data_IF_279941575204
#
_entry.id   IF_279941575204
#
_cell.length_a   1.000
_cell.length_b   1.000
_cell.length_c   1.000
_cell.angle_alpha   90.00
_cell.angle_beta   90.00
_cell.angle_gamma   90.00
#
_symmetry.space_group_name_H-M   'P 1'
#
loop_
_entity.id
_entity.type
_entity.pdbx_description
1 polymer ?
#
# COMPACT_ATOMS: atom_id res chain seq x y z
N UNK A 1 -6.94 -11.45 -17.17
CA UNK A 1 -5.44 -11.60 -17.96
C UNK A 1 -5.77 -11.76 -19.49
N UNK A 2 -4.95 -11.28 -20.06
CA UNK A 2 -4.83 -11.36 -21.90
C UNK A 2 -3.18 -11.77 -21.78
N UNK A 3 -2.95 -13.00 -22.87
CA UNK A 3 -1.30 -13.04 -23.08
C UNK A 3 -1.41 -12.37 -24.72
N UNK A 4 -0.36 -11.47 -24.72
CA UNK A 4 -0.52 -11.00 -26.08
C UNK A 4 1.03 -11.88 -26.95
N UNK A 5 0.91 -12.29 -28.32
CA UNK A 5 1.47 -12.91 -29.57
C UNK A 5 1.86 -12.05 -30.56
N UNK A 6 3.60 -12.47 -30.36
CA UNK A 6 3.91 -12.23 -31.76
C UNK A 6 2.83 -12.76 -33.45
N UNK A 7 3.79 -12.03 -34.18
CA UNK A 7 3.24 -12.62 -35.31
C UNK A 7 3.48 -14.27 -35.65
N UNK A 8 4.51 -14.43 -34.91
CA UNK A 8 5.25 -15.92 -34.86
C UNK A 8 4.74 -16.74 -34.17
N UNK A 9 3.67 -16.26 -33.07
CA UNK A 9 3.39 -16.63 -31.98
C UNK A 9 3.68 -16.89 -30.79
N UNK A 10 5.09 -16.16 -30.99
CA UNK A 10 5.65 -16.00 -29.35
C UNK A 10 4.77 -15.54 -28.53
N UNK A 11 5.46 -15.26 -27.15
CA UNK A 11 4.62 -14.34 -26.09
C UNK A 11 5.25 -13.25 -26.01
N UNK A 12 4.68 -12.31 -26.07
CA UNK A 12 5.61 -11.16 -26.41
C UNK A 12 5.24 -10.40 -25.00
N UNK A 13 3.99 -10.25 -23.87
CA UNK A 13 3.55 -9.68 -23.08
C UNK A 13 2.16 -9.91 -22.92
N UNK A 14 1.94 -9.23 -21.40
CA UNK A 14 0.74 -9.77 -20.54
C UNK A 14 -0.39 -8.32 -21.05
N UNK A 15 -1.80 -8.31 -21.01
CA UNK A 15 -2.62 -7.27 -20.83
C UNK A 15 -3.57 -7.74 -20.30
N UNK A 16 -4.72 -6.63 -19.97
CA UNK A 16 -6.05 -6.79 -18.98
C UNK A 16 -7.11 -6.39 -19.61
N UNK A 17 -8.21 -6.60 -19.67
CA UNK A 17 -9.67 -6.36 -19.86
C UNK A 17 -9.51 -5.40 -18.87
N UNK A 18 -10.05 -4.00 -19.14
CA UNK A 18 -10.68 -2.70 -18.70
C UNK A 18 -12.21 -2.29 -18.95
N UNK A 19 -13.02 -2.76 -20.60
CA UNK A 19 -14.10 -3.03 -20.56
C UNK A 19 -14.42 -4.16 -21.89
N UNK A 20 -15.88 -4.20 -21.98
CA UNK A 20 -15.91 -5.40 -22.67
C UNK A 20 -15.60 -5.11 -23.94
N UNK A 21 -14.57 -6.15 -24.71
CA UNK A 21 -13.78 -5.63 -25.96
C UNK A 21 -12.85 -4.61 -25.63
N UNK A 22 -12.33 -4.27 -24.68
CA UNK A 22 -11.37 -3.50 -24.48
C UNK A 22 -10.37 -4.26 -23.79
N UNK A 23 -9.15 -3.99 -24.19
CA UNK A 23 -7.73 -4.20 -23.67
C UNK A 23 -6.39 -3.34 -23.54
N UNK A 24 -6.16 -3.05 -22.26
CA UNK A 24 -4.78 -2.01 -21.92
C UNK A 24 -3.50 -3.26 -21.84
N UNK A 25 -2.63 -2.43 -22.48
CA UNK A 25 -1.34 -3.59 -22.22
C UNK A 25 -0.30 -2.10 -22.55
N UNK A 26 0.91 -2.39 -22.82
CA UNK A 26 1.96 -1.62 -23.34
C UNK A 26 2.15 -1.28 -24.53
N UNK A 27 2.90 -0.03 -24.92
CA UNK A 27 2.74 0.21 -25.96
C UNK A 27 3.59 -0.67 -26.87
N UNK A 28 5.15 -0.68 -26.20
CA UNK A 28 6.35 -1.29 -26.33
C UNK A 28 5.94 -3.01 -26.27
N UNK A 29 4.84 -3.64 -25.85
CA UNK A 29 4.40 -5.02 -26.35
C UNK A 29 3.82 -4.96 -27.66
N UNK A 30 2.87 -3.84 -27.84
CA UNK A 30 1.81 -4.29 -29.21
C UNK A 30 2.97 -4.19 -30.15
N UNK A 31 4.12 -2.95 -29.95
CA UNK A 31 4.61 -2.67 -31.45
C UNK A 31 6.09 -4.24 -31.24
N UNK A 32 6.22 -4.47 -30.05
CA UNK A 32 6.92 -6.00 -30.58
C UNK A 32 6.16 -7.26 -31.10
N UNK A 33 4.73 -7.48 -30.84
CA UNK A 33 3.76 -8.05 -32.02
C UNK A 33 3.71 -7.78 -33.42
N UNK A 34 3.84 -6.45 -33.64
CA UNK A 34 3.61 -6.28 -34.67
C UNK A 34 5.33 -6.49 -35.41
N UNK A 35 6.71 -6.46 -35.02
CA UNK A 35 7.67 -6.17 -35.16
C UNK A 35 8.05 -4.88 -35.60
N UNK A 36 7.76 -4.07 -34.87
CA UNK A 36 7.93 -3.01 -35.46
C UNK A 36 8.65 -2.31 -34.20
N UNK A 37 9.27 -0.59 -34.08
CA UNK A 37 9.79 0.21 -33.06
C UNK A 37 8.80 0.42 -32.49
N UNK A 38 8.98 1.04 -31.29
CA UNK A 38 8.24 1.47 -30.03
C UNK A 38 7.41 2.92 -30.58
N UNK A 39 8.44 3.62 -31.61
CA UNK A 39 8.08 4.65 -32.05
C UNK A 39 7.29 4.90 -33.22
N UNK A 40 6.95 3.84 -34.10
CA UNK A 40 6.06 3.57 -34.70
C UNK A 40 4.70 3.73 -34.24
N UNK A 41 4.01 4.47 -34.72
CA UNK A 41 2.75 4.33 -34.71
C UNK A 41 1.96 3.50 -35.88
N UNK A 42 0.98 1.86 -35.08
CA UNK A 42 0.58 1.67 -35.46
C UNK A 42 -0.52 1.63 -36.78
N UNK A 43 -0.24 1.00 -37.72
CA UNK A 43 -1.33 1.46 -39.17
C UNK A 43 -3.08 0.57 -38.23
N UNK A 44 -3.89 1.92 -38.96
CA UNK A 44 -5.26 1.18 -38.78
C UNK A 44 -5.50 -0.15 -39.19
N UNK A 45 -4.71 -1.08 -40.07
CA UNK A 45 -5.14 -2.43 -40.88
C UNK A 45 -4.54 -3.14 -39.72
N UNK A 46 -3.45 -3.39 -38.47
CA UNK A 46 -2.82 -3.94 -38.20
C UNK A 46 -3.20 -4.72 -37.07
N UNK A 47 -3.22 -5.64 -36.73
CA UNK A 47 -3.83 -6.52 -36.24
C UNK A 47 -3.00 -7.55 -34.84
N UNK A 48 -3.44 -7.24 -33.56
CA UNK A 48 -2.66 -7.88 -32.72
C UNK A 48 -3.18 -9.30 -32.36
N UNK A 49 -2.84 -10.80 -31.97
CA UNK A 49 -3.32 -11.61 -31.50
C UNK A 49 -2.84 -11.49 -30.11
N UNK A 50 -4.14 -12.13 -29.49
CA UNK A 50 -3.93 -12.25 -28.34
C UNK A 50 -4.98 -13.68 -27.59
N UNK A 51 -5.04 -14.35 -27.09
CA UNK A 51 -5.82 -14.99 -26.12
C UNK A 51 -5.71 -14.57 -24.88
N UNK A 52 -7.54 -15.63 -24.14
CA UNK A 52 -7.00 -15.56 -22.73
C UNK A 52 -7.09 -16.65 -21.78
N UNK A 53 -6.20 -17.70 -21.85
CA UNK A 53 -5.38 -18.70 -21.12
C UNK A 53 -5.87 -19.18 -19.97
N UNK A 54 -6.42 -17.75 -18.78
CA UNK A 54 -7.24 -18.37 -17.88
C UNK A 54 -8.75 -18.58 -17.53
N UNK A 55 -9.28 -18.35 -19.24
CA UNK A 55 -10.80 -18.32 -19.63
C UNK A 55 -11.48 -19.04 -20.43
N UNK A 56 -10.54 -18.92 -21.77
CA UNK A 56 -10.75 -19.96 -23.01
C UNK A 56 -9.73 -20.42 -23.71
N UNK A 57 -9.12 -21.15 -22.89
CA UNK A 57 -7.47 -21.82 -23.46
C UNK A 57 -7.59 -22.37 -24.83
N UNK A 58 -6.49 -22.01 -25.61
CA UNK A 58 -6.95 -21.87 -27.01
C UNK A 58 -7.25 -21.36 -27.88
N UNK A 59 -8.54 -20.17 -27.57
CA UNK A 59 -8.70 -19.49 -28.08
C UNK A 59 -8.22 -17.92 -28.60
N UNK A 60 -7.94 -17.76 -29.84
CA UNK A 60 -6.85 -17.16 -30.42
C UNK A 60 -7.96 -15.69 -30.78
N UNK A 61 -7.71 -14.20 -30.48
CA UNK A 61 -8.89 -13.08 -31.15
C UNK A 61 -7.78 -12.23 -31.79
N UNK A 62 -8.07 -11.57 -32.73
CA UNK A 62 -7.48 -10.20 -33.08
C UNK A 62 -7.82 -9.17 -32.43
N UNK A 63 -7.38 -8.32 -32.31
CA UNK A 63 -8.01 -7.03 -31.70
C UNK A 63 -6.79 -5.60 -32.27
N UNK A 64 -7.46 -4.96 -32.57
CA UNK A 64 -6.78 -3.02 -33.34
C UNK A 64 -6.25 -2.46 -32.26
N UNK A 65 -5.42 -1.43 -32.47
CA UNK A 65 -4.84 -0.35 -31.68
C UNK A 65 -6.30 0.71 -31.49
N UNK A 66 -6.83 0.64 -30.63
CA UNK A 66 -7.46 2.01 -30.77
C UNK A 66 -6.99 3.42 -30.00
N UNK A 67 -5.64 3.24 -28.68
CA UNK A 67 -5.36 4.61 -28.26
C UNK A 67 -3.79 3.71 -28.33
N UNK A 68 -2.76 4.83 -28.75
CA UNK A 68 -1.43 4.98 -29.01
C UNK A 68 -0.34 5.74 -28.31
N UNK A 69 0.21 5.58 -26.83
CA UNK A 69 1.24 6.79 -26.45
C UNK A 69 2.38 5.81 -26.32
N UNK A 70 3.40 5.71 -26.96
CA UNK A 70 4.94 5.40 -27.28
C UNK A 70 5.65 5.83 -25.74
N UNK A 71 6.32 4.95 -25.26
CA UNK A 71 7.55 5.80 -24.17
C UNK A 71 8.00 6.76 -24.91
N UNK A 72 8.18 8.10 -23.61
CA UNK A 72 8.60 9.01 -24.20
C UNK A 72 10.27 9.44 -23.46
N UNK A 73 10.77 10.24 -24.04
CA UNK A 73 12.45 10.52 -23.51
C UNK A 73 12.18 10.67 -21.94
N UNK A 74 11.13 11.16 -21.33
CA UNK A 74 11.00 11.09 -20.12
C UNK A 74 9.94 10.06 -19.13
N UNK A 75 10.46 8.88 -19.43
CA UNK A 75 9.90 7.84 -18.64
C UNK A 75 8.32 8.14 -19.14
N UNK A 76 7.83 8.51 -19.37
CA UNK A 76 6.21 8.98 -19.61
C UNK A 76 5.59 7.91 -20.98
N UNK A 77 4.75 7.52 -21.24
CA UNK A 77 3.95 6.55 -21.90
C UNK A 77 3.48 5.43 -21.70
N UNK A 78 4.17 4.67 -22.72
CA UNK A 78 4.10 3.31 -23.13
C UNK A 78 2.50 2.29 -22.24
N UNK A 79 1.80 3.14 -23.16
CA UNK A 79 0.39 2.72 -23.06
C UNK A 79 -0.30 2.63 -24.30
N UNK A 80 -0.83 1.50 -24.65
CA UNK A 80 -1.64 0.90 -25.63
C UNK A 80 -2.90 0.33 -25.11
N UNK A 81 -4.33 1.13 -25.99
CA UNK A 81 -5.92 0.17 -25.78
C UNK A 81 -5.89 -0.12 -27.12
N UNK A 82 -6.06 -1.85 -27.04
CA UNK A 82 -6.51 -2.71 -27.98
C UNK A 82 -8.12 -2.64 -27.99
N UNK A 83 -8.63 -2.82 -28.94
CA UNK A 83 -10.04 -2.96 -29.05
C UNK A 83 -10.40 -4.59 -29.67
N UNK A 84 -10.90 -5.15 -29.32
CA UNK A 84 -11.05 -6.83 -30.26
C UNK A 84 -11.85 -6.88 -31.35
N UNK A 85 -11.84 -7.41 -32.53
CA UNK A 85 -12.22 -7.48 -33.17
C UNK A 85 -13.81 -7.84 -33.68
N UNK A 86 -13.76 -9.52 -32.50
CA UNK A 86 -14.43 -10.31 -32.64
C UNK A 86 -14.92 -9.87 -31.03
N UNK A 87 -16.52 -10.33 -30.37
CA UNK A 87 -16.93 -10.41 -28.88
C UNK A 87 -15.75 -11.25 -28.14
N UNK A 88 -15.50 -10.90 -26.74
CA UNK A 88 -14.50 -11.65 -26.07
C UNK A 88 -15.01 -12.93 -26.17
N UNK A 89 -14.24 -14.05 -25.44
CA UNK A 89 -15.26 -15.50 -25.28
C UNK A 89 -16.03 -15.35 -23.75
N UNK A 90 -16.79 -16.17 -23.84
CA UNK A 90 -17.65 -16.14 -22.67
C UNK A 90 -16.71 -16.20 -21.29
N UNK A 91 -17.46 -15.81 -20.08
CA UNK A 91 -16.49 -15.77 -18.71
C UNK A 91 -15.79 -14.38 -18.55
N UNK A 92 -14.97 -13.91 -19.77
CA UNK A 92 -13.90 -12.83 -20.05
C UNK A 92 -15.00 -11.29 -19.10
N UNK A 93 -14.35 -11.14 -17.83
CA UNK A 93 -14.82 -9.71 -17.26
C UNK A 93 -13.74 -8.76 -17.37
N UNK A 94 -14.14 -7.49 -17.22
CA UNK A 94 -13.14 -6.27 -17.05
C UNK A 94 -12.51 -6.48 -15.86
N UNK A 95 -11.62 -5.87 -15.94
CA UNK A 95 -11.06 -5.90 -14.25
C UNK A 95 -11.55 -4.50 -13.51
N UNK A 96 -11.74 -4.77 -12.21
CA UNK A 96 -11.75 -3.67 -11.21
C UNK A 96 -11.08 -2.74 -11.23
N UNK A 97 -10.79 -1.45 -11.86
CA UNK A 97 -10.15 -0.24 -11.48
C UNK A 97 -10.18 0.42 -10.34
N UNK A 98 -9.18 0.90 -9.54
CA UNK A 98 -9.11 1.84 -8.52
C UNK A 98 -8.07 2.68 -8.69
N UNK A 99 -8.75 4.27 -8.62
CA UNK A 99 -7.91 4.89 -8.74
C UNK A 99 -7.38 5.22 -7.27
N UNK A 100 -5.95 5.22 -7.05
CA UNK A 100 -5.52 5.48 -5.63
C UNK A 100 -3.96 6.41 -5.31
N UNK A 101 -3.54 7.13 -4.60
CA UNK A 101 -2.95 7.95 -4.27
C UNK A 101 -1.57 7.09 -3.92
N UNK A 102 -1.70 7.08 -2.75
CA UNK A 102 -1.10 6.32 -1.32
C UNK A 102 -0.88 4.63 -1.75
N UNK A 103 0.16 3.64 -1.71
CA UNK A 103 0.39 2.75 -2.34
C UNK A 103 1.68 2.07 -1.23
N UNK A 104 1.75 2.91 -0.32
CA UNK A 104 3.11 2.67 0.28
C UNK A 104 2.98 1.33 1.01
N UNK A 105 3.97 0.49 0.77
CA UNK A 105 3.37 -0.69 1.76
C UNK A 105 2.47 -2.03 1.28
N UNK A 106 1.52 -1.56 0.47
CA UNK A 106 0.52 -2.49 0.18
C UNK A 106 0.80 -3.91 -0.48
N UNK A 107 0.26 -4.92 0.13
CA UNK A 107 0.66 -6.05 -1.07
C UNK A 107 0.19 -5.99 -2.40
N UNK A 108 0.95 -6.75 -3.17
CA UNK A 108 0.38 -6.67 -4.40
C UNK A 108 0.42 -7.63 -4.94
N UNK A 109 -0.36 -8.36 -6.24
CA UNK A 109 0.08 -9.65 -6.97
C UNK A 109 -0.62 -9.47 -8.60
N UNK A 110 0.59 -9.99 -9.52
CA UNK A 110 0.67 -9.84 -10.58
C UNK A 110 0.59 -10.77 -11.06
N UNK A 111 0.23 -11.19 -12.89
CA UNK A 111 0.87 -12.63 -13.22
C UNK A 111 0.74 -12.15 -14.95
N UNK A 112 1.73 -12.79 -14.86
CA UNK A 112 2.99 -12.48 -16.41
C UNK A 112 2.82 -13.76 -17.28
N UNK A 113 3.94 -13.38 -18.46
CA UNK A 113 4.10 -14.53 -18.61
C UNK A 113 5.40 -14.80 -19.52
N UNK A 114 6.38 -14.67 -18.33
CA UNK A 114 7.99 -14.62 -18.84
C UNK A 114 8.54 -15.77 -19.87
N UNK A 115 9.35 -15.74 -20.27
CA UNK A 115 10.09 -16.77 -21.29
C UNK A 115 9.70 -18.33 -20.77
N UNK A 116 9.43 -19.17 -21.60
CA UNK A 116 9.67 -20.77 -21.20
C UNK A 116 8.06 -20.56 -19.96
N UNK A 117 7.11 -20.01 -19.70
CA UNK A 117 6.14 -20.12 -19.04
C UNK A 117 4.93 -19.68 -19.47
N UNK A 118 4.91 -20.36 -21.09
CA UNK A 118 3.40 -19.87 -21.53
C UNK A 118 2.06 -20.04 -20.52
N UNK A 119 2.42 -20.83 -19.41
CA UNK A 119 0.98 -21.06 -18.93
C UNK A 119 0.98 -20.34 -17.59
N UNK A 120 1.93 -19.17 -17.67
CA UNK A 120 1.87 -18.01 -16.73
C UNK A 120 2.38 -17.95 -15.75
N UNK A 121 2.52 -16.98 -14.65
CA UNK A 121 3.21 -17.01 -13.24
C UNK A 121 2.66 -16.36 -12.42
N UNK A 122 3.05 -16.22 -11.02
CA UNK A 122 2.41 -15.13 -10.29
C UNK A 122 3.64 -14.97 -9.23
N UNK A 123 3.44 -13.35 -9.58
CA UNK A 123 4.17 -12.21 -8.33
C UNK A 123 3.77 -11.43 -7.69
N UNK A 124 4.27 -11.66 -6.04
CA UNK A 124 3.58 -10.70 -5.46
C UNK A 124 5.07 -10.01 -4.74
N UNK A 125 4.62 -9.35 -3.96
CA UNK A 125 5.64 -8.05 -2.88
C UNK A 125 4.96 -7.44 -3.02
N UNK A 126 5.84 -5.85 -2.49
CA UNK A 126 4.70 -4.64 -2.10
C UNK A 126 4.85 -3.72 -3.09
N UNK A 127 4.00 -2.43 -3.00
CA UNK A 127 3.68 -0.69 -3.59
C UNK A 127 4.81 0.03 -2.90
N UNK A 128 5.48 0.40 -3.53
CA UNK A 128 6.23 1.85 -3.09
C UNK A 128 5.81 2.80 -3.44
N UNK A 129 6.14 4.17 -3.10
CA UNK A 129 6.02 5.51 -3.61
C UNK A 129 5.79 5.55 -5.40
N UNK A 130 5.27 6.71 -6.01
CA UNK A 130 5.82 7.34 -7.34
C UNK A 130 7.24 7.98 -7.17
N UNK A 131 7.85 7.63 -8.05
CA UNK A 131 9.39 8.26 -8.68
C UNK A 131 8.72 9.46 -9.36
N UNK A 132 9.92 10.49 -9.41
CA UNK A 132 9.80 11.87 -10.31
C UNK A 132 9.22 11.49 -11.33
N UNK A 133 9.57 10.43 -12.44
CA UNK A 133 8.51 10.22 -13.84
C UNK A 133 7.69 9.94 -14.01
N UNK A 134 6.91 9.11 -12.69
CA UNK A 134 5.22 9.49 -12.29
C UNK A 134 4.56 7.81 -12.32
N UNK A 135 5.57 6.83 -12.35
CA UNK A 135 5.41 5.22 -12.44
C UNK A 135 5.70 5.35 -11.17
N UNK A 136 5.40 3.92 -10.54
CA UNK A 136 5.33 3.62 -9.08
C UNK A 136 6.18 2.23 -8.84
N UNK A 137 7.33 2.25 -8.11
CA UNK A 137 8.16 1.32 -7.62
C UNK A 137 7.40 0.47 -6.83
N UNK A 138 7.57 -0.76 -7.25
CA UNK A 138 7.15 -2.09 -7.05
C UNK A 138 8.90 -3.16 -6.78
N UNK A 139 8.38 -3.80 -5.16
CA UNK A 139 10.04 -4.91 -4.65
C UNK A 139 9.00 -5.94 -5.12
N UNK A 140 9.62 -6.88 -5.16
CA UNK A 140 8.96 -8.35 -5.59
C UNK A 140 9.23 -8.94 -4.23
N UNK A 141 9.19 -10.48 -3.75
CA UNK A 141 9.27 -11.09 -2.44
C UNK A 141 10.39 -11.81 -3.15
N UNK A 142 11.28 -11.89 -1.96
CA UNK A 142 12.81 -12.71 -2.31
C UNK A 142 12.24 -14.02 -2.20
N UNK A 143 11.18 -14.61 -1.93
CA UNK A 143 10.96 -16.19 -1.91
C UNK A 143 10.29 -16.38 -3.44
N UNK A 144 9.56 -15.39 -4.06
CA UNK A 144 8.77 -15.76 -4.87
C UNK A 144 9.28 -15.59 -6.12
N UNK A 145 8.64 -15.57 -7.62
CA UNK A 145 8.63 -15.05 -8.44
C UNK A 145 9.05 -13.49 -9.12
N UNK A 146 10.43 -13.16 -9.23
CA UNK A 146 10.91 -11.69 -10.00
C UNK A 146 9.87 -11.61 -11.26
N UNK A 147 9.53 -10.30 -11.00
CA UNK A 147 9.01 -9.79 -12.25
C UNK A 147 10.29 -8.91 -13.20
N UNK A 148 9.57 -9.92 -14.70
CA UNK A 148 10.72 -9.64 -15.46
C UNK A 148 10.06 -9.67 -16.66
N UNK A 149 10.81 -9.61 -18.08
CA UNK A 149 9.97 -9.07 -19.38
C UNK A 149 9.00 -10.64 -19.58
N UNK A 150 7.89 -10.29 -19.62
CA UNK A 150 6.52 -10.92 -20.23
C UNK A 150 5.48 -10.65 -18.72
N UNK A 151 5.98 -9.92 -18.00
CA UNK A 151 4.82 -8.90 -17.17
C UNK A 151 4.38 -7.80 -17.52
N UNK A 152 5.55 -7.33 -18.72
CA UNK A 152 4.84 -6.16 -19.40
C UNK A 152 3.40 -6.11 -19.93
N UNK A 153 2.51 -4.76 -19.07
CA UNK A 153 0.72 -4.75 -19.88
C UNK A 153 0.05 -5.54 -18.66
N UNK A 154 1.13 -6.41 -17.71
CA UNK A 154 0.04 -7.06 -16.45
C UNK A 154 -0.72 -6.18 -15.83
N UNK A 155 -1.59 -6.36 -15.43
CA UNK A 155 -2.56 -6.10 -14.32
C UNK A 155 -1.85 -6.25 -12.79
N UNK A 156 -1.74 -5.14 -11.50
CA UNK A 156 -1.31 -5.38 -10.57
C UNK A 156 -2.34 -5.09 -10.15
N UNK A 157 -3.00 -6.23 -8.68
CA UNK A 157 -3.73 -6.04 -8.38
C UNK A 157 -2.93 -5.63 -6.94
N UNK A 158 -3.73 -5.15 -6.12
CA UNK A 158 -3.62 -4.54 -4.93
C UNK A 158 -4.67 -4.98 -4.00
N UNK A 159 -4.23 -5.82 -2.74
CA UNK A 159 -4.52 -6.50 -1.75
C UNK A 159 -5.37 -5.74 -0.55
N UNK A 160 -5.18 -4.68 -0.52
CA UNK A 160 -5.82 -4.15 0.88
C UNK A 160 -6.91 -3.08 -0.34
N UNK A 161 -6.88 -2.48 -1.50
CA UNK A 161 -7.90 -1.82 -2.31
C UNK A 161 -9.02 -2.57 -2.75
N UNK A 162 -8.28 -4.30 -3.00
CA UNK A 162 -9.37 -5.16 -3.67
C UNK A 162 -10.01 -4.84 -5.18
N UNK A 163 -9.01 -4.06 -5.83
CA UNK A 163 -8.79 -3.67 -7.45
C UNK A 163 -7.15 -3.64 -8.29
N UNK A 164 -7.52 -3.51 -9.36
CA UNK A 164 -6.58 -3.19 -10.03
C UNK A 164 -6.20 -1.96 -10.20
N UNK A 165 -4.82 -1.63 -9.34
CA UNK A 165 -3.98 -0.09 -9.02
C UNK A 165 -3.29 0.54 -10.42
N UNK A 166 -2.55 -0.39 -10.87
CA UNK A 166 -1.39 -0.42 -11.83
C UNK A 166 -1.64 -1.59 -12.59
N UNK A 167 -0.08 -0.83 -13.96
CA UNK A 167 -0.08 -1.65 -15.11
C UNK A 167 1.65 -1.96 -15.17
N UNK A 168 2.11 -3.01 -15.23
CA UNK A 168 3.47 -3.69 -14.72
C UNK A 168 3.96 -2.89 -16.19
N UNK A 169 5.09 -2.12 -16.49
CA UNK A 169 5.78 -1.65 -17.43
C UNK A 169 7.04 -2.04 -17.82
N UNK A 170 8.32 -1.92 -16.79
CA UNK A 170 9.47 -2.60 -16.73
C UNK A 170 10.05 -3.81 -15.61
N UNK A 171 10.99 -4.12 -15.69
CA UNK A 171 11.81 -5.16 -14.93
C UNK A 171 13.04 -3.74 -14.65
N UNK A 172 13.93 -3.71 -13.63
CA UNK A 172 15.16 -2.73 -13.57
C UNK A 172 16.35 -4.24 -13.94
N UNK A 173 16.61 -4.56 -15.71
CA UNK A 173 17.72 -5.20 -15.47
C UNK A 173 19.05 -4.73 -15.19
N UNK A 174 19.23 -3.86 -14.66
CA UNK A 174 20.99 -3.40 -14.33
C UNK A 174 20.66 -3.86 -12.78
N UNK A 175 20.05 -4.34 -12.03
CA UNK A 175 20.35 -4.64 -10.49
C UNK A 175 19.22 -6.25 -10.33
N UNK A 176 20.43 -7.04 -9.35
CA UNK A 176 19.72 -8.04 -8.87
C UNK A 176 18.67 -7.68 -7.43
N UNK A 177 18.10 -6.42 -7.45
CA UNK A 177 17.40 -6.14 -6.33
C UNK A 177 15.64 -6.33 -6.31
N UNK A 178 15.46 -6.88 -7.56
CA UNK A 178 13.92 -7.39 -7.76
C UNK A 178 12.98 -6.43 -7.83
N UNK A 179 13.40 -4.80 -8.40
CA UNK A 179 12.79 -3.81 -8.46
C UNK A 179 12.33 -3.80 -9.21
N UNK A 180 10.96 -3.37 -9.47
CA UNK A 180 9.69 -3.01 -10.90
C UNK A 180 9.11 -2.32 -10.80
N UNK A 181 8.76 -1.32 -12.36
CA UNK A 181 8.32 -0.55 -12.48
C UNK A 181 6.76 -0.43 -12.85
N UNK A 182 5.41 -0.22 -12.52
CA UNK A 182 4.23 0.18 -12.79
C UNK A 182 3.58 1.19 -13.17
N UNK A 183 2.92 1.52 -14.27
CA UNK A 183 1.70 2.74 -14.87
C UNK A 183 0.75 2.53 -13.87
N UNK A 184 0.33 3.72 -12.94
CA UNK A 184 -0.80 3.92 -11.83
C UNK A 184 -2.15 4.25 -13.14
N UNK A 185 -2.84 3.69 -12.57
CA UNK A 185 -4.22 4.06 -13.20
C UNK A 185 -4.86 5.14 -13.64
N UNK A 186 -4.35 6.28 -12.77
CA UNK A 186 -4.57 7.83 -13.04
C UNK A 186 -3.71 7.99 -14.56
N UNK A 187 -2.40 7.33 -14.82
CA UNK A 187 -1.83 7.76 -16.06
C UNK A 187 -2.79 6.51 -17.28
N UNK A 188 -3.25 5.75 -16.96
CA UNK A 188 -4.37 4.83 -18.02
C UNK A 188 -5.45 5.39 -18.48
N UNK A 189 -5.93 6.46 -17.05
CA UNK A 189 -6.91 7.21 -17.60
C UNK A 189 -6.96 8.91 -18.47
N UNK A 190 -5.39 9.11 -18.08
CA UNK A 190 -5.23 9.97 -19.12
C UNK A 190 -5.10 9.78 -20.62
N UNK A 191 -4.38 8.77 -20.13
CA UNK A 191 -4.14 7.90 -21.91
C UNK A 191 -5.61 8.05 -23.05
N UNK A 192 -6.46 7.26 -22.07
CA UNK A 192 -7.70 6.91 -21.88
C UNK A 192 -9.02 7.31 -21.26
N UNK A 193 -9.48 8.88 -21.88
CA UNK A 193 -10.54 9.26 -20.62
C UNK A 193 -11.73 8.61 -20.11
N UNK A 194 -12.21 7.68 -21.11
CA UNK A 194 -13.29 6.92 -21.00
C UNK A 194 -13.04 5.76 -19.76
N UNK A 195 -12.07 5.71 -19.57
CA UNK A 195 -11.32 4.62 -18.37
C UNK A 195 -12.42 5.07 -17.42
N UNK A 196 -12.20 6.38 -17.14
CA UNK A 196 -12.76 7.27 -15.60
C UNK A 196 -13.75 6.91 -15.00
N UNK A 197 -15.03 6.54 -16.27
CA UNK A 197 -16.43 6.04 -16.06
C UNK A 197 -16.59 4.63 -15.33
N UNK A 198 -15.23 3.97 -15.45
CA UNK A 198 -15.01 2.47 -15.10
C UNK A 198 -14.21 2.13 -14.27
N UNK A 199 -13.14 3.45 -13.40
CA UNK A 199 -12.56 3.56 -12.22
C UNK A 199 -13.68 3.64 -11.41
N UNK A 200 -13.35 2.82 -9.99
CA UNK A 200 -13.99 3.40 -9.00
C UNK A 200 -12.80 3.99 -7.63
N UNK A 201 -13.34 4.62 -6.89
CA UNK A 201 -12.09 5.26 -5.84
C UNK A 201 -11.95 3.97 -5.12
N UNK A 202 -11.38 4.25 -4.11
CA UNK A 202 -10.61 3.49 -3.13
C UNK A 202 -12.08 3.21 -2.14
N UNK A 203 -12.71 1.53 -1.76
CA UNK A 203 -13.39 1.62 -0.97
C UNK A 203 -13.60 2.15 0.45
N UNK A 204 -14.70 2.74 0.69
CA UNK A 204 -13.93 4.05 2.18
C UNK A 204 -14.44 2.76 3.67
N UNK A 205 -15.04 1.73 3.16
CA UNK A 205 -15.42 0.44 3.95
C UNK A 205 -14.28 -0.34 4.62
N UNK A 206 -14.10 -0.27 5.40
CA UNK A 206 -12.88 -1.17 6.09
C UNK A 206 -13.00 -2.31 6.59
N UNK A 207 -14.49 -2.77 6.27
CA UNK A 207 -14.88 -4.15 6.91
C UNK A 207 -14.64 -4.19 8.47
N UNK A 208 -13.72 -5.42 9.01
CA UNK A 208 -13.82 -5.47 10.22
C UNK A 208 -12.66 -4.61 10.82
N UNK A 209 -11.26 -4.31 9.37
CA UNK A 209 -10.27 -3.58 9.84
C UNK A 209 -10.77 -2.00 10.34
N UNK A 210 -9.48 -1.37 11.46
CA UNK A 210 -10.11 -0.01 12.40
C UNK A 210 -9.59 0.68 10.93
N UNK A 211 -10.31 1.85 11.38
CA UNK A 211 -10.19 2.90 10.42
C UNK A 211 -8.35 3.64 11.47
N UNK A 212 -7.50 4.34 10.02
CA UNK A 212 -6.16 4.37 10.32
C UNK A 212 -6.01 5.87 10.13
N UNK A 213 -4.72 6.69 10.48
CA UNK A 213 -4.54 7.77 9.96
C UNK A 213 -4.23 8.02 8.23
N UNK A 214 -4.51 7.32 7.90
CA UNK A 214 -4.48 7.62 5.91
C UNK A 214 -6.04 7.67 6.08
N UNK A 215 -7.12 7.19 6.73
CA UNK A 215 -8.34 6.96 6.57
C UNK A 215 -9.20 7.93 6.65
N UNK A 216 -8.40 9.33 7.38
CA UNK A 216 -8.73 10.44 7.78
C UNK A 216 -10.22 11.53 7.18
N UNK A 217 -9.69 11.15 5.37
CA UNK A 217 -10.39 11.77 4.66
C UNK A 217 -12.39 11.41 4.52
N UNK A 218 -12.07 9.98 4.99
CA UNK A 218 -13.72 9.12 5.04
C UNK A 218 -14.10 8.58 6.07
N UNK A 219 -13.30 9.06 7.39
CA UNK A 219 -13.70 8.94 8.54
C UNK A 219 -14.66 10.06 9.30
N UNK A 220 -15.87 9.26 9.21
CA UNK A 220 -16.94 10.48 9.28
C UNK A 220 -18.05 9.98 10.53
N UNK A 221 -18.95 10.64 11.05
CA UNK A 221 -19.89 10.76 12.60
C UNK A 221 -19.50 10.14 13.73
N UNK A 222 -17.92 10.72 13.57
CA UNK A 222 -17.52 10.39 15.23
C UNK A 222 -16.41 12.15 15.77
N UNK A 223 -17.41 12.84 15.33
CA UNK A 223 -16.76 14.05 15.34
C UNK A 223 -16.57 14.34 16.65
N UNK A 224 -17.94 14.55 17.67
CA UNK A 224 -17.53 15.24 18.73
C UNK A 224 -17.20 14.33 19.48
N UNK A 225 -17.18 12.45 19.83
CA UNK A 225 -16.09 11.79 20.16
C UNK A 225 -14.95 12.20 19.71
N UNK A 226 -14.34 12.42 19.17
CA UNK A 226 -13.15 12.70 18.40
C UNK A 226 -12.58 14.16 19.35
N UNK A 227 -13.92 15.03 19.08
CA UNK A 227 -12.97 16.86 19.99
C UNK A 227 -13.26 16.46 21.17
N UNK A 228 -14.21 15.09 22.04
CA UNK A 228 -13.89 15.25 23.55
C UNK A 228 -12.25 14.47 23.59
N UNK A 229 -12.15 13.69 23.29
CA UNK A 229 -10.43 12.78 23.46
C UNK A 229 -9.52 14.00 23.05
N UNK A 230 -9.65 14.78 21.79
CA UNK A 230 -8.25 15.59 21.71
C UNK A 230 -8.59 16.35 22.98
N UNK A 231 -9.69 16.76 23.84
CA UNK A 231 -9.36 17.83 24.92
C UNK A 231 -9.42 16.89 26.00
N UNK A 232 -9.42 15.38 26.22
CA UNK A 232 -9.08 15.24 28.02
C UNK A 232 -8.06 14.56 27.30
N UNK A 233 -7.43 14.61 26.76
CA UNK A 233 -5.78 13.90 26.55
C UNK A 233 -5.31 14.92 26.51
N UNK A 234 -5.35 16.47 26.31
CA UNK A 234 -4.49 17.40 26.68
C UNK A 234 -4.45 18.21 28.10
N UNK A 235 -5.75 17.51 28.78
CA UNK A 235 -5.84 18.11 30.30
C UNK A 235 -5.21 16.89 31.16
N UNK A 236 -5.83 15.90 30.82
CA UNK A 236 -5.33 14.67 31.81
C UNK A 236 -4.11 13.75 30.85
N UNK A 237 -3.47 13.49 32.03
CA UNK A 237 -1.96 12.72 31.68
C UNK A 237 -2.70 10.94 31.46
N UNK A 238 -3.19 10.68 31.87
CA UNK A 238 -4.04 9.37 31.28
C UNK A 238 -5.55 9.74 30.94
N UNK A 239 -5.93 8.82 29.53
CA UNK A 239 -7.16 8.70 29.60
C UNK A 239 -7.08 7.38 29.12
N UNK A 240 -8.58 6.75 29.12
CA UNK A 240 -8.88 5.31 29.42
C UNK A 240 -10.12 5.30 28.02
N UNK A 241 -10.26 4.80 27.28
CA UNK A 241 -11.31 4.86 26.48
C UNK A 241 -11.86 3.52 26.32
N UNK A 242 -12.88 2.84 26.71
CA UNK A 242 -13.39 1.56 26.88
C UNK A 242 -14.94 1.76 26.99
N UNK A 243 -14.98 0.69 25.37
CA UNK A 243 -15.90 0.26 25.43
C UNK A 243 -16.49 -1.41 24.50
N UNK A 244 -17.42 -1.76 24.35
CA UNK A 244 -17.64 -3.29 23.73
C UNK A 244 -16.64 -3.66 22.39
N UNK A 245 -16.01 -4.66 21.99
CA UNK A 245 -15.33 -5.12 21.51
C UNK A 245 -16.20 -4.71 19.82
N UNK A 246 -15.84 -4.21 18.61
CA UNK A 246 -16.23 -3.67 17.56
C UNK A 246 -17.08 -2.22 17.29
N UNK A 247 -17.42 -1.57 18.83
CA UNK A 247 -17.63 -0.40 19.12
C UNK A 247 -16.90 0.86 18.03
N UNK A 248 -15.75 0.66 17.44
CA UNK A 248 -15.03 1.33 16.32
C UNK A 248 -13.89 2.33 17.58
N UNK A 249 -13.27 1.78 18.81
CA UNK A 249 -12.48 2.43 19.43
C UNK A 249 -11.05 2.89 18.90
N UNK A 250 -10.28 2.10 18.11
CA UNK A 250 -9.41 1.84 17.36
C UNK A 250 -9.19 3.37 16.62
N UNK A 251 -10.82 2.95 15.84
CA UNK A 251 -10.98 4.35 14.47
C UNK A 251 -10.80 5.82 15.01
N UNK A 252 -11.86 5.67 16.28
CA UNK A 252 -11.83 6.84 16.83
C UNK A 252 -10.40 7.19 17.13
N UNK A 253 -9.66 6.79 18.01
CA UNK A 253 -8.15 7.02 18.37
C UNK A 253 -6.83 6.88 16.68
N UNK A 254 -6.86 5.96 15.90
CA UNK A 254 -6.52 6.14 14.90
C UNK A 254 -6.80 7.30 14.12
N UNK A 255 -8.02 6.87 13.11
CA UNK A 255 -8.48 7.94 12.55
C UNK A 255 -8.94 9.76 12.66
N UNK A 256 -9.40 9.48 14.08
CA UNK A 256 -9.72 10.83 14.53
C UNK A 256 -8.72 11.39 15.76
N UNK A 257 -8.40 10.86 16.44
CA UNK A 257 -7.45 11.71 17.41
C UNK A 257 -5.94 11.92 17.03
N UNK A 258 -5.34 10.71 16.32
CA UNK A 258 -3.82 10.85 16.66
C UNK A 258 -3.74 12.31 15.17
N UNK A 259 -4.46 11.94 13.95
CA UNK A 259 -4.29 13.04 12.80
C UNK A 259 -4.13 14.34 13.42
N UNK A 260 -5.20 14.76 14.26
CA UNK A 260 -5.73 16.24 14.73
C UNK A 260 -4.21 16.52 15.95
N UNK A 261 -3.82 15.99 16.78
CA UNK A 261 -2.89 16.09 17.87
C UNK A 261 -1.15 15.72 16.85
N UNK A 262 -1.15 15.17 16.17
CA UNK A 262 -0.26 15.53 14.71
C UNK A 262 0.12 16.10 14.60
N UNK A 263 -0.93 17.75 13.89
CA UNK A 263 -0.91 18.32 13.14
C UNK A 263 -0.22 19.55 14.12
N UNK A 264 -0.19 19.55 15.32
CA UNK A 264 -0.55 20.41 16.13
C UNK A 264 1.69 20.18 16.67
N UNK A 265 1.97 21.22 16.39
CA UNK A 265 3.19 20.97 16.20
C UNK A 265 3.70 21.15 18.28
N UNK A 266 4.95 19.89 17.92
CA UNK A 266 5.67 20.09 19.58
C UNK A 266 4.92 18.32 19.71
N UNK A 267 4.30 17.36 19.38
CA UNK A 267 3.87 16.46 19.63
C UNK A 267 4.51 15.07 18.65
N UNK A 268 4.60 13.91 19.56
CA UNK A 268 4.79 12.80 19.42
C UNK A 268 3.70 11.91 19.54
N UNK A 269 3.58 11.28 18.43
CA UNK A 269 2.45 10.33 18.94
C UNK A 269 3.10 8.89 18.28
N UNK A 270 3.25 7.86 19.88
CA UNK A 270 3.58 6.34 19.75
C UNK A 270 2.30 5.40 19.66
N UNK A 271 2.43 4.56 19.08
CA UNK A 271 1.50 3.60 19.74
C UNK A 271 2.10 2.01 19.89
N UNK A 272 1.48 1.31 20.52
CA UNK A 272 2.09 0.12 21.36
C UNK A 272 1.03 -1.01 21.34
N UNK A 273 1.58 -2.56 21.15
CA UNK A 273 0.62 -3.59 21.34
C UNK A 273 1.32 -4.27 22.63
N UNK A 274 0.67 -4.82 23.93
CA UNK A 274 1.40 -5.50 24.84
C UNK A 274 2.12 -6.57 24.12
N UNK A 275 0.87 -7.41 23.82
CA UNK A 275 0.44 -8.81 22.95
C UNK A 275 1.69 -8.85 21.92
N UNK A 276 2.00 -7.95 21.29
CA UNK A 276 3.26 -8.43 20.09
C UNK A 276 4.46 -8.48 20.94
N UNK A 277 5.09 -8.57 22.16
CA UNK A 277 5.86 -8.64 23.08
C UNK A 277 6.35 -9.51 23.89
N UNK A 278 7.52 -10.05 24.45
CA UNK A 278 7.44 -10.63 25.07
C UNK A 278 7.46 -9.82 26.75
N UNK A 279 7.02 -8.80 26.82
CA UNK A 279 6.23 -8.08 27.97
C UNK A 279 5.70 -6.51 27.72
N UNK A 280 4.85 -5.91 27.75
CA UNK A 280 4.40 -4.72 27.84
C UNK A 280 5.53 -3.49 28.07
N UNK A 281 6.77 -3.62 28.76
CA UNK A 281 8.16 -2.90 29.14
C UNK A 281 8.47 -3.11 27.39
N UNK A 282 9.00 -4.30 27.56
CA UNK A 282 9.74 -4.79 25.97
C UNK A 282 8.90 -4.08 24.82
N UNK A 283 7.46 -4.17 24.51
CA UNK A 283 6.72 -3.16 23.71
C UNK A 283 7.06 -1.86 23.73
N UNK A 284 6.97 -1.37 24.83
CA UNK A 284 7.26 0.10 25.21
C UNK A 284 8.77 0.94 24.77
N UNK A 285 9.76 -0.54 25.37
CA UNK A 285 10.99 0.00 24.85
C UNK A 285 11.68 -0.59 23.13
N UNK A 286 10.44 -1.53 22.76
CA UNK A 286 10.19 -1.35 21.30
C UNK A 286 9.69 0.06 20.64
N UNK A 287 8.84 0.70 21.12
CA UNK A 287 8.22 1.81 20.59
C UNK A 287 9.41 3.05 20.41
N UNK A 288 9.95 3.00 21.45
CA UNK A 288 11.06 4.02 21.63
C UNK A 288 12.60 4.02 21.14
N UNK A 289 12.70 2.73 20.93
CA UNK A 289 14.17 2.46 19.96
C UNK A 289 14.10 3.15 18.65
N UNK A 290 13.42 3.42 17.77
CA UNK A 290 13.81 4.21 16.40
C UNK A 290 13.93 5.89 16.80
N UNK A 291 13.69 6.28 17.77
CA UNK A 291 13.82 7.83 18.33
C UNK A 291 15.46 7.75 19.02
N UNK A 292 15.74 6.61 19.51
CA UNK A 292 17.27 6.71 20.62
C UNK A 292 18.61 6.24 19.61
N UNK A 293 17.65 5.71 18.69
CA UNK A 293 19.43 5.05 17.74
C UNK A 293 18.75 4.11 16.26
N UNK A 294 18.37 5.94 15.43
CA UNK A 294 18.07 5.60 13.87
C UNK A 294 18.21 4.25 13.00
N UNK A 295 19.71 4.53 13.59
CA UNK A 295 21.10 4.08 12.20
C UNK A 295 21.46 2.52 13.08
N UNK A 296 21.07 1.69 13.62
CA UNK A 296 21.50 0.83 14.45
C UNK A 296 21.29 -0.74 14.03
N UNK A 297 22.39 -1.05 13.69
CA UNK A 297 22.10 -2.74 12.80
C UNK A 297 21.26 -3.74 13.74
N UNK A 298 20.66 -4.33 13.06
CA UNK A 298 19.38 -5.46 13.49
C UNK A 298 19.65 -6.39 14.76
N UNK A 299 20.88 -6.91 14.39
CA UNK A 299 21.68 -7.53 15.67
C UNK A 299 22.16 -6.89 16.83
N UNK A 300 22.72 -5.40 16.84
CA UNK A 300 22.47 -4.85 18.12
C UNK A 300 21.09 -4.11 18.67
N UNK A 301 20.45 -3.57 18.03
CA UNK A 301 19.06 -3.41 18.26
C UNK A 301 18.17 -4.74 19.33
N UNK A 302 18.68 -6.11 19.15
CA UNK A 302 18.25 -6.96 20.05
C UNK A 302 18.43 -6.96 21.59
N UNK A 303 20.51 -6.50 21.45
CA UNK A 303 20.21 -6.43 22.55
C UNK A 303 20.26 -5.10 23.32
N UNK A 304 20.51 -3.61 22.76
CA UNK A 304 20.13 -2.03 23.22
C UNK A 304 18.15 -2.96 23.73
N UNK A 305 17.48 -3.00 22.93
CA UNK A 305 16.16 -3.55 23.55
C UNK A 305 15.95 -4.45 24.80
N UNK A 306 16.76 -5.22 24.78
CA UNK A 306 16.67 -5.63 26.04
C UNK A 306 17.59 -4.37 27.20
N UNK A 307 18.39 -4.01 26.90
CA UNK A 307 19.03 -2.73 28.17
C UNK A 307 17.73 -1.74 28.12
N UNK A 308 17.37 -1.49 27.06
CA UNK A 308 16.14 -0.34 27.33
C UNK A 308 15.01 -0.69 28.20
N UNK A 309 14.92 -2.22 28.27
CA UNK A 309 13.74 -2.90 28.82
C UNK A 309 13.71 -3.31 29.88
N UNK A 310 15.06 -3.17 30.35
CA UNK A 310 15.65 -3.88 31.91
C UNK A 310 15.82 -2.27 32.58
N UNK A 311 16.31 -0.87 31.76
CA UNK A 311 15.77 0.81 32.26
C UNK A 311 14.29 1.04 32.92
N UNK A 312 14.09 0.76 31.86
CA UNK A 312 12.51 0.70 32.03
C UNK A 312 11.40 -0.02 33.27
N UNK A 313 12.07 -1.39 33.77
CA UNK A 313 11.86 -1.94 34.80
C UNK A 313 12.26 -1.38 35.87
N UNK A 314 13.08 -0.43 35.92
CA UNK A 314 13.97 0.22 37.00
C UNK A 314 13.31 1.31 37.15
N UNK A 315 12.18 2.21 36.93
CA UNK A 315 11.67 2.79 36.68
C UNK A 315 12.02 4.29 35.88
N UNK A 316 13.16 4.26 35.43
CA UNK A 316 13.62 5.07 34.33
C UNK A 316 12.96 5.88 33.05
N UNK A 317 11.72 5.15 33.47
CA UNK A 317 10.26 5.81 32.02
C UNK A 317 10.70 7.35 31.77
N UNK A 318 10.84 8.45 32.71
CA UNK A 318 10.85 9.54 33.14
C UNK A 318 11.90 9.80 32.38
N UNK A 319 12.96 9.59 32.38
CA UNK A 319 14.16 10.17 31.37
C UNK A 319 14.20 9.53 30.11
N UNK A 320 14.13 8.45 29.66
CA UNK A 320 13.89 7.41 28.35
C UNK A 320 13.01 8.94 27.68
N UNK A 321 11.49 9.03 28.29
CA UNK A 321 10.91 10.07 27.41
C UNK A 321 11.19 11.19 27.28
N UNK A 322 11.78 11.40 28.19
CA UNK A 322 12.78 13.17 28.08
C UNK A 322 13.83 13.02 27.00
N UNK A 323 14.75 11.99 26.68
CA UNK A 323 15.32 11.31 25.54
C UNK A 323 14.74 11.22 24.23
N UNK A 324 14.13 10.52 24.14
CA UNK A 324 13.06 10.25 22.83
C UNK A 324 12.35 11.92 22.86
N UNK A 325 12.07 12.20 23.83
CA UNK A 325 11.40 14.02 22.90
C UNK A 325 12.54 14.77 22.26
N UNK A 326 13.48 14.89 23.37
CA UNK A 326 14.60 15.63 22.79
C UNK A 326 15.23 15.27 21.59
N UNK A 327 15.38 13.89 21.07
CA UNK A 327 16.03 13.52 19.98
C UNK A 327 15.04 14.13 18.89
N UNK A 328 14.05 13.32 19.07
CA UNK A 328 12.77 13.83 18.15
C UNK A 328 12.27 15.40 17.77
N UNK A 329 13.09 16.32 18.39
CA UNK A 329 12.58 17.86 18.28
C UNK A 329 11.32 18.04 19.23
N UNK A 330 10.66 17.41 20.02
CA UNK A 330 9.47 17.21 20.40
C UNK A 330 9.38 17.91 21.81
N UNK A 331 8.40 18.09 22.41
CA UNK A 331 7.70 18.62 23.47
C UNK A 331 6.53 17.83 24.10
N UNK A 332 6.05 17.13 23.79
CA UNK A 332 5.03 16.41 24.09
C UNK A 332 4.58 15.01 23.87
N UNK A 333 4.60 14.18 24.35
CA UNK A 333 4.30 12.64 24.08
C UNK A 333 3.17 12.17 24.39
N UNK A 334 2.62 11.75 23.05
CA UNK A 334 1.03 10.80 23.61
C UNK A 334 1.48 9.36 23.15
N UNK A 335 1.00 8.79 24.32
CA UNK A 335 1.31 7.14 23.85
C UNK A 335 0.06 6.46 23.95
N UNK A 336 -0.09 6.01 22.73
CA UNK A 336 -1.88 4.85 22.53
C UNK A 336 -1.36 3.31 22.86
N UNK A 337 -1.76 2.65 23.95
CA UNK A 337 -1.47 1.17 24.38
C UNK A 337 -3.02 0.89 24.34
N UNK A 338 -2.84 -0.32 23.33
CA UNK A 338 -4.10 -1.36 22.82
C UNK A 338 -4.03 -2.26 23.44
N UNK A 339 -4.71 -2.42 24.71
CA UNK A 339 -4.79 -3.50 25.50
C UNK A 339 -5.91 -4.40 24.95
N UNK A 340 -5.80 -5.64 24.57
CA UNK A 340 -6.81 -6.63 24.25
C UNK A 340 -6.84 -7.88 25.82
N UNK A 341 -7.55 -7.71 26.18
CA UNK A 341 -7.84 -8.18 27.59
C UNK A 341 -8.05 -9.91 26.96
N UNK A 342 -6.35 -10.72 27.53
CA UNK A 342 -6.63 -12.24 27.39
C UNK A 342 -8.54 -12.34 28.21
N UNK A 343 -8.49 -13.46 27.38
CA UNK A 343 -9.55 -14.17 28.21
C UNK A 343 -8.95 -15.38 29.34
N UNK A 344 -9.36 -14.84 30.71
CA UNK A 344 -8.52 -15.91 31.69
C UNK A 344 -10.29 -16.97 31.91
N UNK A 345 -10.12 -17.91 31.81
CA UNK A 345 -11.23 -19.28 32.17
C UNK A 345 -11.82 -18.96 33.49
N UNK A 346 -11.53 -18.35 34.26
CA UNK A 346 -11.71 -18.72 35.54
C UNK A 346 -12.35 -17.28 36.22
N UNK A 347 -13.14 -16.14 35.67
CA UNK A 347 -13.77 -15.39 36.75
C UNK A 347 -14.85 -14.94 35.39
N UNK A 348 -16.56 -14.95 36.28
CA UNK A 348 -17.69 -15.38 35.83
C UNK A 348 -17.79 -14.23 34.68
N UNK A 349 -18.44 -14.19 33.60
CA UNK A 349 -18.77 -13.39 32.56
C UNK A 349 -18.85 -12.41 32.67
N UNK A 350 -17.86 -11.60 32.62
CA UNK A 350 -17.93 -10.12 31.91
C UNK A 350 -18.07 -9.58 30.65
N UNK A 351 -18.82 -9.05 29.53
CA UNK A 351 -18.53 -8.78 28.01
C UNK A 351 -16.94 -8.28 27.68
N UNK A 352 -16.11 -9.32 27.53
CA UNK A 352 -14.85 -8.85 26.69
C UNK A 352 -15.02 -7.79 26.21
N UNK A 353 -14.33 -6.68 26.72
CA UNK A 353 -14.19 -5.31 26.29
C UNK A 353 -12.40 -5.14 25.90
N UNK A 354 -12.17 -5.07 25.20
CA UNK A 354 -10.92 -4.20 24.49
C UNK A 354 -10.78 -2.69 25.00
N UNK A 355 -9.60 -2.33 25.80
CA UNK A 355 -9.43 -0.87 26.43
C UNK A 355 -8.28 -0.13 26.33
N UNK A 356 -8.28 0.70 25.56
CA UNK A 356 -7.15 1.76 24.46
C UNK A 356 -6.96 2.84 25.87
N UNK A 357 -5.46 3.12 25.83
CA UNK A 357 -5.10 3.86 26.85
C UNK A 357 -4.16 5.21 26.33
N UNK A 358 -4.49 5.85 26.22
CA UNK A 358 -3.53 7.30 26.14
C UNK A 358 -3.08 7.52 27.17
N UNK A 359 -1.61 8.01 27.41
CA UNK A 359 -1.02 8.26 27.87
C UNK A 359 0.08 9.55 27.54
N UNK A 360 -0.06 11.09 28.30
CA UNK A 360 0.36 12.27 27.88
C UNK A 360 1.46 12.09 29.00
N UNK A 361 2.67 12.78 28.55
CA UNK A 361 3.87 13.45 29.26
C UNK A 361 4.30 15.08 28.59
N UNK A 362 4.91 15.51 29.45
CA UNK A 362 4.96 17.38 28.53
C UNK A 362 6.81 17.40 29.29
N UNK A 363 7.50 17.85 28.61
CA UNK A 363 8.77 18.39 29.21
C UNK A 363 8.27 19.70 29.42
N UNK A 364 8.49 20.18 30.89
CA UNK A 364 8.51 21.62 30.81
C UNK A 364 9.36 22.79 30.39
N UNK A 365 9.02 23.25 29.67
CA UNK A 365 9.49 24.61 29.07
C UNK A 365 10.53 25.44 29.93
N UNK A 366 11.95 24.86 30.23
CA UNK A 366 13.08 26.17 30.32
C UNK A 366 12.25 27.63 30.45
N UNK A 367 11.97 28.28 31.62
CA UNK A 367 11.67 29.30 31.45
C UNK A 367 12.82 30.11 31.35
N UNK A 368 12.51 30.40 30.10
CA UNK A 368 13.77 31.55 29.75
C UNK A 368 14.18 32.79 31.15
N UNK A 369 15.37 32.94 31.19
CA UNK A 369 15.39 34.07 32.31
C UNK A 369 15.03 34.80 31.51
N UNK A 370 14.24 35.83 31.79
CA UNK A 370 14.44 37.22 31.30
C UNK A 370 15.62 38.37 32.02
N UNK A 371 16.23 38.63 31.16
CA UNK A 371 17.14 39.76 31.28
C UNK A 371 16.46 40.82 30.66
#
# INVERSE_FOLDING_TARGET
>A
MVRIRSHTGEVVGSGFVVATGHVVTCAHVVARALGRKTQETPAETDTVSLDFPLVAAGVTVQARVAVWHPIEDNDKGDIAVLVLVSDPPAGVLPACLVAAEDFWSHPFRTFGFPRHYDHGVWASGVLRARQAAGWVQMETNSSGYAVEAGFSGAAVWDDELAGVVDMTVAADARRDCGAAYVIPTEELIRAWPQLADRTVPPCPYRGLHPFRERDVSVFYGRQDLTDLLVTEVRRRPLVAVVEPSGSGKSSVVFAGLLPRIVQQQGWLCLSMRPAHASSPLAALAAAFLPFLDPDQAETERLATLGQLTTLLSEGHLPDVVDRVLTRAGKTDLLLVWISVKSFSPTRKATPAGSSLFCYRRRIPRAVSPSF
#
